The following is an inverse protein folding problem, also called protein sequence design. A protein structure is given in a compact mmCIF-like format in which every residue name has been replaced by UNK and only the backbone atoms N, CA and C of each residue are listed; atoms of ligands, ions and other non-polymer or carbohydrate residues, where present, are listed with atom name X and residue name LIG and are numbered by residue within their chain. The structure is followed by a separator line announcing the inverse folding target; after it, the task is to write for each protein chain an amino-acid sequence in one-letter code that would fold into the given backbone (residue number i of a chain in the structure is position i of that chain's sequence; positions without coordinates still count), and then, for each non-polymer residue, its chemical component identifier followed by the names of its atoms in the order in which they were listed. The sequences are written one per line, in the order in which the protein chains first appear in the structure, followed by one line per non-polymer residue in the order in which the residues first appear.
data_IF_144886531717
#
_entry.id   IF_144886531717
#
_cell.length_a   1.000
_cell.length_b   1.000
_cell.length_c   1.000
_cell.angle_alpha   90.00
_cell.angle_beta   90.00
_cell.angle_gamma   90.00
#
_symmetry.space_group_name_H-M   'P 1'
#
loop_
_entity.id
_entity.type
_entity.pdbx_description
1 polymer ?
#
# COMPACT_ATOMS: atom_id res chain seq x y z
N UNK A 1 -19.11 -21.23 -56.67
CA UNK A 1 -19.98 -19.83 -55.65
C UNK A 1 -20.52 -20.29 -54.82
N UNK A 2 -20.40 -20.34 -53.41
CA UNK A 2 -21.19 -20.48 -52.54
C UNK A 2 -20.89 -19.63 -51.50
N UNK A 3 -21.59 -18.92 -50.67
CA UNK A 3 -21.83 -18.72 -49.37
C UNK A 3 -20.83 -17.98 -48.48
N UNK A 4 -21.02 -16.40 -47.86
CA UNK A 4 -21.93 -16.26 -46.78
C UNK A 4 -21.40 -15.27 -46.12
N UNK A 5 -22.13 -14.36 -46.34
CA UNK A 5 -21.76 -12.81 -45.79
C UNK A 5 -21.14 -13.10 -43.95
N UNK A 6 -20.26 -13.13 -42.92
CA UNK A 6 -20.44 -12.94 -41.76
C UNK A 6 -20.72 -11.77 -41.13
N UNK A 7 -21.75 -10.89 -40.83
CA UNK A 7 -21.69 -9.50 -40.16
C UNK A 7 -21.38 -10.06 -38.84
N UNK A 8 -20.12 -9.78 -38.78
CA UNK A 8 -19.88 -9.52 -36.95
C UNK A 8 -20.52 -8.20 -36.62
N UNK A 9 -22.08 -8.64 -35.73
CA UNK A 9 -22.29 -7.65 -34.55
C UNK A 9 -21.45 -7.43 -33.91
N UNK A 10 -20.48 -6.36 -33.49
CA UNK A 10 -19.83 -5.33 -32.57
C UNK A 10 -21.05 -5.14 -31.35
N UNK A 11 -21.78 -5.90 -30.94
CA UNK A 11 -22.32 -5.51 -30.02
C UNK A 11 -21.52 -4.48 -28.82
N UNK A 12 -21.26 -3.44 -29.23
CA UNK A 12 -21.23 -2.33 -27.79
C UNK A 12 -21.60 -2.34 -26.54
N UNK A 13 -20.71 -3.35 -26.29
CA UNK A 13 -21.04 -3.16 -24.33
C UNK A 13 -20.24 -2.52 -23.57
N UNK A 14 -20.51 -1.09 -23.71
CA UNK A 14 -20.36 0.11 -22.61
C UNK A 14 -20.65 -0.99 -21.59
N UNK A 15 -18.76 -0.92 -20.67
CA UNK A 15 -18.91 -1.46 -19.46
C UNK A 15 -19.54 0.05 -18.50
N UNK A 16 -20.56 -0.44 -17.78
CA UNK A 16 -21.22 0.64 -17.33
C UNK A 16 -20.72 1.01 -15.90
N UNK A 17 -19.85 2.34 -15.49
CA UNK A 17 -19.26 2.56 -14.85
C UNK A 17 -19.61 2.63 -13.25
N UNK A 18 -19.12 1.22 -12.86
CA UNK A 18 -19.39 0.88 -11.27
C UNK A 18 -19.16 2.39 -10.63
N UNK A 19 -19.77 2.59 -10.22
CA UNK A 19 -19.89 4.04 -8.68
C UNK A 19 -19.07 3.61 -7.81
N UNK A 20 -17.84 3.12 -7.91
CA UNK A 20 -17.26 2.87 -6.71
C UNK A 20 -17.33 3.54 -5.87
N UNK A 21 -18.10 3.48 -4.30
CA UNK A 21 -18.56 4.74 -3.47
C UNK A 21 -17.31 4.23 -2.49
N UNK A 22 -16.91 5.50 -2.73
CA UNK A 22 -15.52 5.85 -1.52
C UNK A 22 -15.84 4.88 0.00
N UNK A 23 -15.77 4.51 0.20
CA UNK A 23 -15.56 3.79 1.72
C UNK A 23 -14.69 4.17 2.97
N UNK A 24 -15.05 4.22 3.74
CA UNK A 24 -13.86 4.94 4.85
C UNK A 24 -12.77 3.78 5.13
N UNK A 25 -13.23 2.93 5.70
CA UNK A 25 -13.05 1.66 6.37
C UNK A 25 -12.12 0.96 4.90
N UNK A 26 -12.47 0.98 3.79
CA UNK A 26 -11.03 0.55 2.83
C UNK A 26 -10.32 1.44 2.73
N UNK A 27 -10.09 2.96 2.51
CA UNK A 27 -8.98 3.64 3.11
C UNK A 27 -8.14 3.55 3.88
N UNK A 28 -8.68 3.37 5.06
CA UNK A 28 -7.85 3.10 6.61
C UNK A 28 -7.10 1.70 6.15
N UNK A 29 -8.05 0.77 5.78
CA UNK A 29 -7.33 -0.74 5.35
C UNK A 29 -6.01 -0.44 4.65
N UNK A 30 -6.55 0.46 3.26
CA UNK A 30 -5.64 0.50 2.39
C UNK A 30 -4.05 1.51 2.72
N UNK A 31 -4.34 2.07 3.80
CA UNK A 31 -3.37 2.59 4.52
C UNK A 31 -2.30 1.56 5.40
N UNK A 32 -3.12 1.12 5.83
CA UNK A 32 -2.24 0.01 6.34
C UNK A 32 -1.70 -1.20 6.00
N UNK A 33 -2.20 -1.34 5.10
CA UNK A 33 -1.54 -2.40 3.86
C UNK A 33 -0.43 -1.80 3.75
N UNK A 34 -0.30 -0.43 2.66
CA UNK A 34 0.83 0.67 2.65
C UNK A 34 1.89 0.41 3.09
N UNK A 35 1.91 1.13 4.46
CA UNK A 35 3.36 1.26 5.57
C UNK A 35 3.11 -0.46 6.12
N UNK A 36 2.52 -1.22 5.72
CA UNK A 36 2.43 -2.89 6.16
C UNK A 36 2.65 -2.40 7.78
N UNK A 37 1.43 -1.84 8.06
CA UNK A 37 1.51 -1.72 9.75
C UNK A 37 2.04 -2.60 10.35
N UNK A 38 1.47 -4.25 10.70
CA UNK A 38 1.58 -5.04 11.48
C UNK A 38 3.52 -5.32 11.50
N UNK A 39 3.78 -5.11 10.45
CA UNK A 39 5.59 -5.06 10.11
C UNK A 39 6.12 -4.24 10.78
N UNK A 40 5.71 -2.88 10.53
CA UNK A 40 6.16 -1.76 10.83
C UNK A 40 6.44 -1.53 12.58
N UNK A 41 5.10 -2.23 13.16
CA UNK A 41 5.23 -2.46 14.03
C UNK A 41 6.04 -3.31 14.95
N UNK A 42 6.59 -4.68 14.58
CA UNK A 42 7.21 -5.93 15.21
C UNK A 42 8.75 -5.01 15.10
N UNK A 43 9.25 -4.61 14.01
CA UNK A 43 10.06 -3.83 13.79
C UNK A 43 10.42 -2.39 14.97
N UNK A 44 9.15 -1.91 14.84
CA UNK A 44 9.48 -0.44 16.13
C UNK A 44 9.65 -0.86 17.45
N UNK A 45 8.95 -2.29 17.56
CA UNK A 45 8.84 -3.11 18.69
C UNK A 45 10.59 -3.33 19.37
N UNK A 46 10.93 -4.16 18.51
CA UNK A 46 12.30 -4.49 18.53
C UNK A 46 13.75 -3.21 18.95
N UNK A 47 13.42 -2.05 18.20
CA UNK A 47 13.80 -1.57 17.97
C UNK A 47 13.91 -0.35 19.35
N UNK A 48 12.61 0.14 20.19
CA UNK A 48 12.38 0.40 21.38
C UNK A 48 12.68 -0.63 22.35
N UNK A 49 12.48 -1.48 22.45
CA UNK A 49 13.12 -2.67 23.35
C UNK A 49 14.83 -2.32 23.35
N UNK A 50 15.48 -2.56 22.42
CA UNK A 50 16.90 -2.05 22.36
C UNK A 50 17.32 -0.92 22.97
N UNK A 51 16.49 0.37 22.19
CA UNK A 51 17.04 1.74 23.29
C UNK A 51 16.65 1.75 24.35
N UNK A 52 15.91 0.99 24.91
CA UNK A 52 15.72 0.76 26.21
C UNK A 52 16.60 0.42 27.09
N UNK A 53 17.14 -0.86 26.30
CA UNK A 53 18.22 -1.75 27.05
C UNK A 53 19.76 -0.70 27.09
N UNK A 54 20.04 -0.06 26.08
CA UNK A 54 20.97 0.83 25.54
C UNK A 54 20.90 1.89 26.71
N UNK A 55 20.08 2.50 27.07
CA UNK A 55 19.74 4.13 26.84
C UNK A 55 19.43 3.96 28.46
N UNK A 56 19.71 3.19 29.19
CA UNK A 56 19.30 3.24 30.49
C UNK A 56 18.35 4.04 31.45
N UNK A 57 18.43 4.39 32.54
CA UNK A 57 17.29 5.26 33.12
C UNK A 57 17.43 6.84 32.97
N UNK A 58 18.68 7.36 32.06
CA UNK A 58 18.10 8.82 31.45
C UNK A 58 17.59 8.55 30.21
N UNK A 59 17.12 7.60 29.49
CA UNK A 59 16.19 8.29 28.17
C UNK A 59 15.34 8.97 28.52
N UNK A 60 15.03 10.06 28.44
CA UNK A 60 14.21 11.55 28.48
C UNK A 60 12.85 10.75 27.49
N UNK A 61 11.83 10.95 27.72
CA UNK A 61 10.58 10.77 26.75
C UNK A 61 10.52 11.29 25.31
N UNK A 62 11.25 12.51 25.26
CA UNK A 62 11.04 13.07 24.01
C UNK A 62 11.94 11.69 22.92
N UNK A 63 12.98 11.21 23.60
CA UNK A 63 14.01 10.08 22.59
C UNK A 63 12.96 9.44 22.05
N UNK A 64 12.11 8.90 23.03
CA UNK A 64 11.65 7.42 22.65
C UNK A 64 10.20 7.99 21.62
N UNK A 65 10.00 8.93 21.79
CA UNK A 65 8.59 9.27 20.82
C UNK A 65 9.26 9.67 19.30
N UNK A 66 10.73 10.14 19.41
CA UNK A 66 11.25 10.86 18.49
C UNK A 66 12.04 9.16 17.82
N UNK A 67 12.31 8.07 18.18
CA UNK A 67 12.18 6.42 17.61
C UNK A 67 10.96 6.16 17.24
N UNK A 68 10.47 6.24 18.22
CA UNK A 68 9.15 6.16 17.66
C UNK A 68 8.17 6.39 16.31
N UNK A 69 8.13 7.69 16.27
CA UNK A 69 7.87 8.35 15.23
C UNK A 69 8.67 8.20 14.07
N UNK A 70 9.59 8.61 14.12
CA UNK A 70 10.55 8.34 12.84
C UNK A 70 11.03 7.00 12.50
N UNK A 71 10.95 6.33 13.98
CA UNK A 71 11.12 4.47 13.04
C UNK A 71 10.09 4.32 12.11
N UNK A 72 8.45 4.44 12.59
CA UNK A 72 7.17 4.31 11.85
C UNK A 72 7.26 4.81 10.85
N UNK A 73 7.88 5.95 10.39
CA UNK A 73 8.20 7.23 9.81
C UNK A 73 8.89 6.53 8.12
N UNK A 74 9.68 6.70 8.66
CA UNK A 74 10.85 5.73 7.33
C UNK A 74 10.71 4.59 6.88
N UNK A 75 10.58 4.02 8.25
CA UNK A 75 9.92 2.42 7.47
C UNK A 75 8.64 2.33 6.77
N UNK A 76 7.58 2.85 7.00
CA UNK A 76 6.52 3.38 6.36
C UNK A 76 6.77 3.90 4.87
N UNK A 77 7.65 4.93 4.95
CA UNK A 77 7.87 5.65 3.62
C UNK A 77 8.62 4.84 2.60
N UNK A 78 9.81 3.99 2.68
CA UNK A 78 10.53 2.91 2.16
C UNK A 78 9.09 1.73 2.21
N UNK A 79 8.43 1.04 2.53
CA UNK A 79 7.23 0.41 2.19
C UNK A 79 6.25 0.79 1.33
N UNK A 80 5.99 2.50 1.14
CA UNK A 80 5.63 2.66 0.30
C UNK A 80 5.76 3.38 -0.90
N UNK A 81 7.30 3.61 -1.00
CA UNK A 81 8.24 3.41 -2.33
C UNK A 81 8.69 2.29 -2.59
N UNK A 82 8.78 1.46 -2.27
CA UNK A 82 9.07 -0.05 -2.73
C UNK A 82 7.61 -0.10 -3.54
N UNK A 83 6.42 -0.03 -3.33
CA UNK A 83 5.44 -0.33 -3.65
C UNK A 83 4.94 0.36 -5.03
N UNK A 84 4.87 1.48 -5.05
CA UNK A 84 5.52 2.50 -6.12
C UNK A 84 6.51 2.18 -6.74
N UNK A 85 7.70 1.83 -6.76
CA UNK A 85 8.39 1.37 -7.50
C UNK A 85 8.72 -0.05 -8.47
N UNK A 86 6.98 -0.92 -7.42
CA UNK A 86 7.14 -2.25 -8.30
C UNK A 86 6.03 -2.31 -8.74
N UNK A 87 5.04 -1.27 -9.34
CA UNK A 87 3.37 -1.15 -9.38
C UNK A 87 3.57 -1.74 -10.60
N UNK A 88 3.86 -1.85 -11.46
CA UNK A 88 3.59 -3.06 -12.44
C UNK A 88 4.49 -4.77 -12.66
N UNK A 89 4.80 -4.44 -12.09
CA UNK A 89 5.44 -6.19 -11.48
C UNK A 89 4.70 -6.49 -10.38
N UNK A 90 3.93 -5.85 -9.67
CA UNK A 90 2.92 -6.81 -8.61
C UNK A 90 1.48 -6.45 -9.77
N UNK A 91 1.84 -5.74 -10.09
CA UNK A 91 -0.05 -6.16 -11.16
C UNK A 91 -0.27 -7.17 -11.85
N UNK A 92 1.02 -8.16 -11.83
CA UNK A 92 0.72 -9.33 -12.77
C UNK A 92 1.25 -10.69 -11.77
N UNK A 93 1.78 -10.39 -10.26
CA UNK A 93 1.68 -11.15 -9.52
C UNK A 93 0.59 -11.58 -8.36
N UNK A 94 0.50 -12.76 -8.19
CA UNK A 94 -0.89 -13.00 -7.81
C UNK A 94 -0.57 -13.08 -6.17
N UNK A 95 0.59 -13.18 -5.50
CA UNK A 95 0.38 -12.47 -4.25
C UNK A 95 0.59 -11.03 -4.16
N UNK A 96 1.15 -9.84 -4.99
CA UNK A 96 1.14 -8.64 -4.51
C UNK A 96 -0.28 -7.79 -5.51
N UNK A 97 -0.08 -8.52 -6.77
CA UNK A 97 -1.41 -7.86 -7.42
C UNK A 97 -2.62 -6.96 -6.22
N UNK A 98 -2.68 -7.19 -5.35
CA UNK A 98 -3.68 -6.74 -4.19
C UNK A 98 -3.18 -5.63 -3.56
N UNK A 99 -2.41 -5.06 -3.75
CA UNK A 99 -1.44 -3.92 -3.26
C UNK A 99 -2.42 -2.96 -3.31
N UNK A 100 -2.40 -1.95 -2.69
CA UNK A 100 -3.39 -0.80 -2.84
C UNK A 100 -2.94 0.42 -3.78
N UNK A 101 -1.50 0.23 -4.38
CA UNK A 101 -1.27 0.99 -5.62
C UNK A 101 -1.47 -0.09 -7.20
N UNK A 102 -1.03 -1.62 -6.69
CA UNK A 102 -1.19 -2.16 -7.94
C UNK A 102 -2.23 -2.35 -8.47
N UNK A 103 -3.26 -2.39 -7.52
CA UNK A 103 -4.72 -2.72 -8.08
C UNK A 103 -5.40 -1.25 -7.99
N UNK A 104 -4.48 -0.25 -8.08
CA UNK A 104 -5.26 1.26 -8.49
C UNK A 104 -6.31 1.65 -7.80
N UNK A 105 -6.12 1.02 -6.09
CA UNK A 105 -6.91 1.70 -5.04
C UNK A 105 -6.34 3.03 -4.67
N UNK A 106 -5.12 3.12 -4.75
CA UNK A 106 -4.40 4.30 -4.62
C UNK A 106 -3.43 4.84 -5.24
N UNK A 107 -3.69 6.08 -5.64
CA UNK A 107 -3.06 6.64 -6.46
C UNK A 107 -1.48 6.91 -6.48
N UNK A 108 -0.32 6.56 -7.40
CA UNK A 108 1.05 6.81 -6.97
C UNK A 108 1.33 8.15 -5.97
N UNK A 109 0.88 9.83 -6.41
CA UNK A 109 1.16 10.60 -6.09
C UNK A 109 0.51 10.25 -4.39
N UNK A 110 -0.63 10.04 -4.05
CA UNK A 110 -1.21 9.99 -3.00
C UNK A 110 -0.23 8.72 -1.76
N UNK A 111 0.72 7.72 -2.53
CA UNK A 111 1.12 6.56 -1.83
C UNK A 111 3.16 7.41 -1.70
N UNK A 112 3.37 8.95 -2.07
CA UNK A 112 4.52 9.15 -1.89
C UNK A 112 4.47 10.56 -1.47
N UNK A 113 3.03 11.58 -1.65
CA UNK A 113 3.22 12.70 -1.26
C UNK A 113 2.11 13.14 -0.33
#
# INVERSE_FOLDING_TARGET
MHSTGRSRKWASSHPTAASTTFSWGQGVRDWALLVKFRLSLMVLFSALISFGIVGGSQAAWGRWLLLAVGGFLVTGAANALNQVLEREYDMVMKRTANRPVAAGRMSVSTAVL
#
